data_IF_765995195699
#
_entry.id   IF_765995195699
#
_cell.length_a   1.000
_cell.length_b   1.000
_cell.length_c   1.000
_cell.angle_alpha   90.00
_cell.angle_beta   90.00
_cell.angle_gamma   90.00
#
_symmetry.space_group_name_H-M   'P 1'
#
loop_
_entity.id
_entity.type
_entity.pdbx_description
1 polymer ?
#
# COMPACT_ATOMS: atom_id res chain seq x y z
N UNK A 1 50.88 -6.45 4.16
CA UNK A 1 50.24 -6.53 5.94
C UNK A 1 49.51 -5.29 5.84
N UNK A 2 48.06 -5.10 6.44
CA UNK A 2 48.04 -3.43 6.67
C UNK A 2 47.79 -3.68 8.23
N UNK A 3 48.60 -2.96 8.29
CA UNK A 3 48.58 -2.18 9.91
C UNK A 3 47.19 -1.41 10.20
N UNK A 4 46.55 -1.51 11.26
CA UNK A 4 45.21 -0.39 11.62
C UNK A 4 45.94 -0.16 13.27
N UNK A 5 45.64 1.19 13.37
CA UNK A 5 45.75 1.67 14.62
C UNK A 5 44.66 1.53 15.62
N UNK A 6 45.10 0.82 16.68
CA UNK A 6 43.83 1.02 17.72
C UNK A 6 43.61 2.07 18.64
N UNK A 7 41.95 2.19 18.24
CA UNK A 7 41.76 3.53 18.90
C UNK A 7 41.46 3.07 20.25
N UNK A 8 41.70 2.25 21.35
CA UNK A 8 41.51 2.46 22.63
C UNK A 8 43.11 2.72 23.07
N UNK A 9 44.48 2.19 22.23
CA UNK A 9 45.85 2.33 22.98
C UNK A 9 46.80 3.20 21.99
N UNK A 10 46.10 2.87 20.38
CA UNK A 10 47.41 4.10 19.23
C UNK A 10 48.05 2.78 19.09
N UNK A 11 48.61 1.87 19.00
CA UNK A 11 49.18 0.84 18.82
C UNK A 11 48.71 0.39 17.16
N UNK A 12 49.82 0.10 16.61
CA UNK A 12 49.26 -0.99 15.10
C UNK A 12 49.27 -2.28 15.09
N UNK A 13 47.94 -2.60 14.81
CA UNK A 13 47.39 -4.38 15.09
C UNK A 13 47.38 -5.12 13.74
N UNK A 14 47.66 -5.96 13.76
CA UNK A 14 47.01 -6.69 12.21
C UNK A 14 45.81 -6.71 12.01
N UNK A 15 45.36 -6.40 11.15
CA UNK A 15 43.80 -6.20 11.03
C UNK A 15 42.90 -7.56 10.58
N UNK A 16 43.98 -8.60 10.52
CA UNK A 16 43.03 -9.87 9.80
C UNK A 16 43.23 -10.44 11.42
N UNK A 17 44.04 -10.29 11.97
CA UNK A 17 44.42 -11.55 13.18
C UNK A 17 43.53 -11.52 14.71
N UNK A 18 42.87 -10.32 14.94
CA UNK A 18 42.30 -10.00 16.56
C UNK A 18 41.25 -9.36 16.55
N UNK A 19 40.05 -10.20 17.32
CA UNK A 19 38.68 -9.34 17.51
C UNK A 19 38.82 -8.55 18.19
N UNK A 20 40.36 -8.83 19.15
CA UNK A 20 40.59 -7.95 20.67
C UNK A 20 41.79 -7.44 20.14
N UNK A 21 42.28 -6.29 20.78
CA UNK A 21 43.50 -5.38 20.66
C UNK A 21 44.50 -6.86 21.97
N UNK A 22 45.41 -7.10 21.37
CA UNK A 22 46.24 -7.81 22.75
C UNK A 22 46.69 -6.90 23.63
N UNK A 23 47.22 -5.67 23.84
CA UNK A 23 47.69 -4.98 24.36
C UNK A 23 46.65 -4.50 25.21
N UNK A 24 45.08 -3.99 25.29
CA UNK A 24 44.44 -3.36 25.69
C UNK A 24 43.38 -3.73 25.85
N UNK A 25 43.10 -4.72 24.99
CA UNK A 25 41.33 -5.70 24.95
C UNK A 25 40.34 -5.21 24.18
N UNK A 26 40.45 -4.08 23.59
CA UNK A 26 39.58 -3.59 23.18
C UNK A 26 39.29 -4.34 22.06
N UNK A 27 37.81 -4.40 21.91
CA UNK A 27 37.04 -5.23 20.79
C UNK A 27 36.47 -4.12 19.47
N UNK A 28 37.35 -4.97 18.51
CA UNK A 28 37.50 -4.08 17.09
C UNK A 28 36.39 -4.92 16.88
N UNK A 29 35.01 -5.65 16.73
CA UNK A 29 34.15 -6.22 16.35
C UNK A 29 32.63 -5.04 16.37
N UNK A 30 33.08 -3.97 15.88
CA UNK A 30 32.23 -3.13 15.96
C UNK A 30 31.32 -3.33 15.00
N UNK A 31 31.52 -3.78 13.88
CA UNK A 31 30.50 -3.81 12.58
C UNK A 31 29.05 -4.70 12.55
N UNK A 32 29.37 -6.02 13.80
CA UNK A 32 28.28 -6.78 13.88
C UNK A 32 27.01 -6.59 14.62
N UNK A 33 26.92 -5.33 15.77
CA UNK A 33 26.44 -4.74 16.61
C UNK A 33 25.69 -3.79 15.86
N UNK A 34 25.96 -2.91 14.80
CA UNK A 34 25.14 -2.05 14.20
C UNK A 34 23.68 -2.42 13.21
N UNK A 35 24.85 -3.31 12.52
CA UNK A 35 23.58 -4.25 11.12
C UNK A 35 22.54 -5.42 12.09
N UNK A 36 22.90 -5.62 13.37
CA UNK A 36 22.07 -6.44 14.28
C UNK A 36 21.12 -5.71 14.88
N UNK A 37 21.19 -4.27 14.90
CA UNK A 37 20.15 -3.27 15.65
C UNK A 37 19.14 -2.92 14.38
N UNK A 38 19.67 -2.64 13.35
CA UNK A 38 18.77 -2.64 11.96
C UNK A 38 18.08 -3.99 11.89
N UNK A 39 18.84 -5.44 11.93
CA UNK A 39 18.03 -6.66 11.50
C UNK A 39 17.03 -7.04 12.00
N UNK A 40 16.88 -6.54 13.67
CA UNK A 40 16.33 -7.42 14.60
C UNK A 40 14.50 -6.78 15.16
N UNK A 41 14.30 -6.51 15.77
CA UNK A 41 12.62 -6.58 15.83
C UNK A 41 11.61 -5.31 15.23
N UNK A 42 12.58 -4.42 15.32
CA UNK A 42 12.24 -2.76 14.51
C UNK A 42 11.44 -3.20 13.76
N UNK A 43 12.18 -3.71 12.70
CA UNK A 43 12.06 -3.46 10.90
C UNK A 43 10.81 -4.29 10.36
N UNK A 44 10.89 -5.43 11.57
CA UNK A 44 9.53 -6.51 11.51
C UNK A 44 8.06 -5.63 12.25
N UNK A 45 8.40 -5.19 12.81
CA UNK A 45 7.25 -4.34 13.44
C UNK A 45 6.68 -2.96 12.92
N UNK A 46 7.87 -2.37 11.65
CA UNK A 46 7.59 -1.30 10.84
C UNK A 46 6.96 -2.35 9.59
N UNK A 47 7.18 -3.07 8.82
CA UNK A 47 6.44 -3.89 8.03
C UNK A 47 5.53 -3.96 8.25
N UNK A 48 5.17 -4.79 9.17
CA UNK A 48 3.65 -5.38 9.62
C UNK A 48 2.69 -3.93 10.07
N UNK A 49 3.27 -3.00 10.43
CA UNK A 49 2.68 -1.26 10.56
C UNK A 49 2.03 -1.20 9.41
N UNK A 50 3.07 -1.04 8.23
CA UNK A 50 2.70 -0.48 6.94
C UNK A 50 1.87 -1.46 6.41
N UNK A 51 2.09 -2.91 6.34
CA UNK A 51 1.15 -4.01 5.76
C UNK A 51 -0.64 -3.61 6.49
N UNK A 52 -0.32 -3.48 7.65
CA UNK A 52 -1.63 -3.20 8.17
C UNK A 52 -2.56 -1.55 7.60
N UNK A 53 -1.48 -0.88 7.55
CA UNK A 53 -1.85 0.62 6.93
C UNK A 53 -2.80 0.48 5.46
N UNK A 54 -1.95 -0.51 4.52
CA UNK A 54 -2.34 -0.69 3.31
C UNK A 54 -3.74 -1.54 2.84
N UNK A 55 -3.30 -2.95 4.09
CA UNK A 55 -4.89 -3.21 3.71
C UNK A 55 -6.06 -2.29 4.19
N UNK A 56 -6.18 -1.68 5.27
CA UNK A 56 -6.79 -0.95 5.96
C UNK A 56 -7.64 0.26 4.46
N UNK A 57 -6.10 0.98 4.12
CA UNK A 57 -6.59 2.13 2.52
C UNK A 57 -7.63 0.88 1.39
N UNK A 58 -6.68 -0.61 0.91
CA UNK A 58 -7.33 -0.82 0.21
C UNK A 58 -8.64 -1.49 1.10
N UNK A 59 -9.69 -1.95 1.71
CA UNK A 59 -10.75 -1.81 2.18
C UNK A 59 -11.22 -0.12 1.89
N UNK A 60 -10.86 0.92 2.19
CA UNK A 60 -11.76 1.68 2.22
C UNK A 60 -12.01 2.28 1.06
N UNK A 61 -10.81 2.14 0.05
CA UNK A 61 -11.61 2.29 -1.89
C UNK A 61 -12.71 1.03 -2.12
N UNK A 62 -12.87 -0.14 -1.89
CA UNK A 62 -13.60 -0.80 -2.29
C UNK A 62 -15.06 -0.57 -1.58
N UNK A 63 -14.60 -0.14 -0.25
CA UNK A 63 -16.51 0.82 0.46
C UNK A 63 -16.56 2.06 -0.34
N UNK A 64 -15.65 2.59 -0.55
CA UNK A 64 -16.04 4.00 -1.58
C UNK A 64 -16.66 3.40 -3.52
N UNK A 65 -16.01 2.42 -3.46
CA UNK A 65 -16.72 2.12 -5.05
C UNK A 65 -17.79 1.46 -4.81
N UNK A 66 -17.88 0.52 -3.48
CA UNK A 66 -19.07 -0.18 -3.62
C UNK A 66 -20.63 1.28 -3.66
N UNK A 67 -20.21 2.14 -2.86
CA UNK A 67 -20.85 3.32 -2.45
C UNK A 67 -21.58 4.11 -4.01
N UNK A 68 -20.62 4.16 -4.42
CA UNK A 68 -20.75 4.38 -5.92
C UNK A 68 -21.35 4.09 -7.01
N UNK A 69 -21.03 2.71 -6.85
CA UNK A 69 -21.64 1.67 -7.95
C UNK A 69 -23.27 1.63 -7.43
N UNK A 70 -23.49 1.70 -6.20
CA UNK A 70 -25.02 1.88 -5.48
C UNK A 70 -25.87 3.15 -6.25
N UNK A 71 -25.00 4.04 -5.94
CA UNK A 71 -25.42 5.36 -6.61
C UNK A 71 -25.57 5.63 -7.82
N UNK A 72 -24.97 4.69 -8.87
CA UNK A 72 -25.41 4.86 -10.45
C UNK A 72 -26.33 3.95 -10.17
N UNK A 73 -26.67 2.86 -9.89
CA UNK A 73 -27.55 1.45 -9.90
C UNK A 73 -28.66 2.70 -9.92
N UNK A 74 -28.61 3.46 -8.67
CA UNK A 74 -29.89 3.79 -8.04
C UNK A 74 -30.25 4.78 -8.88
N UNK A 75 -29.55 5.83 -9.86
CA UNK A 75 -29.74 7.14 -10.68
C UNK A 75 -30.47 6.37 -11.68
N UNK A 76 -29.89 5.17 -12.48
CA UNK A 76 -30.21 4.25 -13.34
C UNK A 76 -31.32 3.88 -13.26
N UNK A 77 -32.04 3.20 -12.15
CA UNK A 77 -33.35 2.61 -12.06
C UNK A 77 -34.30 3.14 -11.22
N UNK A 78 -33.82 4.23 -10.21
CA UNK A 78 -34.91 5.04 -9.51
C UNK A 78 -35.36 5.88 -10.21
N UNK A 79 -36.00 5.84 -11.17
CA UNK A 79 -36.47 7.45 -12.21
C UNK A 79 -38.10 7.65 -11.66
N UNK A 80 -37.99 8.84 -11.37
CA UNK A 80 -39.06 9.71 -10.62
C UNK A 80 -39.23 11.07 -11.78
N UNK A 81 -40.43 11.01 -12.73
CA UNK A 81 -40.92 11.96 -13.34
C UNK A 81 -41.85 12.71 -12.63
N UNK A 82 -41.51 14.08 -12.62
CA UNK A 82 -42.49 15.03 -12.00
C UNK A 82 -43.55 15.56 -12.63
N UNK A 83 -43.90 15.31 -13.93
CA UNK A 83 -44.61 16.21 -14.59
C UNK A 83 -45.55 15.96 -15.69
N UNK A 84 -45.58 14.39 -15.90
CA UNK A 84 -46.10 13.52 -17.15
C UNK A 84 -46.68 12.23 -16.47
N UNK A 85 -47.88 11.99 -16.17
CA UNK A 85 -48.16 10.78 -15.89
C UNK A 85 -49.17 10.19 -17.15
N UNK A 86 -48.21 8.76 -18.22
CA UNK A 86 -48.52 7.78 -19.02
C UNK A 86 -48.97 8.36 -20.82
N UNK A 87 -48.46 7.58 -21.32
CA UNK A 87 -48.38 7.56 -22.62
C UNK A 87 -47.20 7.76 -23.52
N UNK A 88 -46.39 7.45 -23.96
CA UNK A 88 -45.55 7.71 -24.91
C UNK A 88 -44.17 6.34 -25.34
N UNK A 89 -45.11 5.62 -26.02
CA UNK A 89 -45.08 4.67 -26.93
C UNK A 89 -43.93 5.79 -28.16
N UNK A 90 -42.84 5.75 -28.04
CA UNK A 90 -42.19 6.01 -29.16
C UNK A 90 -41.86 8.01 -28.97
N UNK A 91 -42.48 8.41 -28.41
CA UNK A 91 -41.90 10.17 -28.39
C UNK A 91 -40.67 10.45 -29.17
N UNK A 92 -39.89 10.66 -30.43
CA UNK A 92 -39.06 11.21 -30.67
C UNK A 92 -38.60 12.38 -30.08
N UNK A 93 -37.47 12.29 -29.34
CA UNK A 93 -37.55 13.43 -28.14
C UNK A 93 -38.26 14.38 -27.69
N UNK A 94 -39.72 13.33 -26.81
CA UNK A 94 -39.93 13.95 -25.74
C UNK A 94 -39.06 14.23 -24.43
N UNK A 95 -39.81 15.19 -23.58
CA UNK A 95 -39.03 15.76 -22.72
C UNK A 95 -38.95 14.69 -21.34
N UNK A 96 -38.90 13.09 -21.36
CA UNK A 96 -38.27 12.26 -20.85
C UNK A 96 -37.36 11.49 -21.70
N UNK A 97 -37.02 11.75 -22.35
CA UNK A 97 -35.63 11.87 -23.22
C UNK A 97 -34.49 12.29 -22.65
N UNK A 98 -35.00 13.79 -22.04
CA UNK A 98 -33.93 14.52 -21.93
C UNK A 98 -33.31 13.70 -20.08
N UNK A 99 -34.26 13.81 -19.51
CA UNK A 99 -34.01 13.00 -18.40
C UNK A 99 -33.31 11.61 -18.40
N UNK A 100 -33.70 10.58 -19.40
CA UNK A 100 -32.91 9.83 -19.64
C UNK A 100 -31.20 10.12 -19.75
N UNK A 101 -30.63 11.03 -20.41
CA UNK A 101 -29.99 11.61 -21.24
C UNK A 101 -28.80 12.49 -19.65
N UNK A 102 -29.79 13.04 -18.81
CA UNK A 102 -28.84 13.30 -17.78
C UNK A 102 -29.00 12.47 -16.72
N UNK A 103 -29.83 11.22 -16.17
CA UNK A 103 -29.41 9.99 -15.65
C UNK A 103 -28.56 8.79 -16.09
N UNK A 104 -28.50 8.74 -17.62
CA UNK A 104 -26.90 8.39 -18.46
C UNK A 104 -25.65 8.77 -17.86
N UNK A 105 -25.82 10.32 -17.93
CA UNK A 105 -24.48 11.27 -17.48
C UNK A 105 -23.96 10.84 -15.95
N UNK A 106 -25.17 11.16 -15.16
CA UNK A 106 -25.08 10.94 -13.80
C UNK A 106 -24.32 9.00 -13.66
N UNK A 107 -25.11 8.34 -14.33
CA UNK A 107 -24.79 6.59 -14.02
C UNK A 107 -23.25 6.86 -14.61
N UNK A 108 -22.96 7.17 -15.48
CA UNK A 108 -21.44 6.93 -16.15
C UNK A 108 -20.14 7.84 -15.22
N UNK A 109 -20.80 8.92 -14.75
CA UNK A 109 -19.63 9.87 -13.88
C UNK A 109 -19.75 9.09 -12.46
N UNK A 110 -20.69 7.93 -11.90
CA UNK A 110 -20.88 7.16 -10.64
C UNK A 110 -20.23 5.98 -11.08
N UNK A 111 -20.66 5.20 -12.08
CA UNK A 111 -19.21 4.12 -12.52
C UNK A 111 -17.83 4.43 -12.74
N UNK A 112 -17.72 5.25 -13.24
CA UNK A 112 -15.88 5.90 -13.44
C UNK A 112 -15.60 5.95 -12.36
N UNK A 113 -16.05 6.49 -11.19
CA UNK A 113 -15.21 6.83 -10.15
C UNK A 113 -15.37 5.56 -9.07
N UNK A 114 -16.55 4.48 -8.85
CA UNK A 114 -16.28 3.35 -9.04
C UNK A 114 -15.49 2.44 -9.35
N UNK A 115 -15.62 2.43 -10.81
CA UNK A 115 -14.22 2.20 -10.98
C UNK A 115 -12.75 1.82 -10.88
N UNK A 116 -12.54 3.68 -10.78
CA UNK A 116 -11.07 4.12 -10.85
C UNK A 116 -10.83 3.80 -9.47
N UNK A 117 -12.00 3.75 -8.11
CA UNK A 117 -11.37 3.21 -6.78
C UNK A 117 -11.52 1.79 -6.84
N UNK A 118 -12.06 0.73 -7.01
CA UNK A 118 -11.12 -0.55 -7.62
C UNK A 118 -10.02 -0.69 -8.64
N UNK A 119 -9.90 -0.52 -9.06
CA UNK A 119 -8.64 0.06 -9.82
C UNK A 119 -7.16 0.32 -8.87
N UNK A 120 -7.31 1.33 -8.02
CA UNK A 120 -6.70 1.42 -6.88
C UNK A 120 -6.25 0.37 -6.08
N UNK A 121 -7.97 -0.27 -5.45
CA UNK A 121 -7.21 -1.12 -4.85
C UNK A 121 -6.65 -2.59 -5.24
N UNK A 122 -6.96 -2.50 -6.33
CA UNK A 122 -6.25 -3.72 -7.11
C UNK A 122 -4.71 -3.20 -7.39
N UNK A 123 -4.63 -2.08 -7.80
CA UNK A 123 -2.79 -1.95 -7.76
C UNK A 123 -2.17 -1.84 -6.23
N UNK A 124 -2.82 -1.93 -5.19
CA UNK A 124 -2.30 -1.78 -3.70
C UNK A 124 -2.32 -3.69 -3.46
N UNK A 125 -2.46 -4.45 -4.12
CA UNK A 125 -2.06 -5.61 -3.77
C UNK A 125 -0.89 -6.13 -4.17
N UNK A 126 -0.36 -5.78 -5.27
CA UNK A 126 0.99 -6.28 -5.27
C UNK A 126 2.02 -5.60 -4.26
N UNK A 127 2.31 -4.59 -4.04
CA UNK A 127 2.92 -4.35 -2.49
C UNK A 127 2.42 -4.72 -1.46
N UNK A 128 1.46 -5.09 -0.94
CA UNK A 128 1.09 -6.44 -0.14
C UNK A 128 1.52 -7.82 -0.10
N UNK A 129 1.49 -7.89 -1.04
CA UNK A 129 2.19 -9.50 -0.66
C UNK A 129 3.67 -9.39 -1.25
N UNK A 130 4.29 -8.36 -1.56
CA UNK A 130 5.70 -8.15 -1.94
C UNK A 130 6.24 -7.73 -0.36
N UNK A 131 6.04 -7.04 0.24
CA UNK A 131 5.71 -7.04 2.19
C UNK A 131 5.44 -8.31 2.06
N UNK A 132 4.56 -9.12 2.16
CA UNK A 132 4.19 -10.33 2.50
C UNK A 132 5.80 -11.63 2.52
N UNK A 133 6.33 -11.10 1.22
CA UNK A 133 7.72 -12.05 0.88
C UNK A 133 8.58 -11.87 1.75
N UNK A 134 9.08 -10.28 2.04
CA UNK A 134 10.01 -9.79 2.74
C UNK A 134 9.83 -10.08 4.00
N UNK A 135 8.86 -9.87 4.64
CA UNK A 135 8.39 -10.62 5.99
C UNK A 135 8.40 -12.00 6.14
N UNK A 136 8.43 -12.72 5.34
CA UNK A 136 8.80 -14.18 5.05
C UNK A 136 10.32 -14.35 5.18
N UNK A 137 11.03 -14.07 4.32
CA UNK A 137 12.60 -13.56 4.46
C UNK A 137 13.20 -13.54 5.66
N UNK A 138 12.47 -12.63 6.56
CA UNK A 138 13.29 -11.93 7.24
C UNK A 138 13.04 -13.38 8.56
N UNK A 139 11.80 -13.25 8.71
CA UNK A 139 11.67 -14.54 9.58
C UNK A 139 12.36 -15.86 9.24
N UNK A 140 12.37 -16.50 8.37
CA UNK A 140 13.35 -17.32 8.22
C UNK A 140 14.78 -17.58 8.02
N UNK A 141 14.98 -16.31 8.02
CA UNK A 141 16.62 -15.91 7.85
C UNK A 141 17.39 -16.26 6.79
N UNK A 142 16.67 -16.00 5.44
CA UNK A 142 16.84 -16.16 4.55
C UNK A 142 17.31 -14.94 3.99
N UNK A 143 18.37 -14.20 3.83
CA UNK A 143 18.70 -12.73 3.40
C UNK A 143 19.01 -13.06 2.51
#
# INVERSE_FOLDING_TARGET
MALIKCPGCGKDIDDNLTKQCPDCGYSLDKNKEVDSILTSPKKVNYLKSLRTFLNVLMIIFVIIASIFFYKAYDVKHNYQNTEYSSINENAYVGGDAYNYIINGTYFTAYSVIGSTGILCAVILIIPIIAISIKMYEIINGKE
#
